data_IF_612716697354
#
_entry.id   IF_612716697354
#
_cell.length_a   1.000
_cell.length_b   1.000
_cell.length_c   1.000
_cell.angle_alpha   90.00
_cell.angle_beta   90.00
_cell.angle_gamma   90.00
#
_symmetry.space_group_name_H-M   'P 1'
#
loop_
_entity.id
_entity.type
_entity.pdbx_description
1 polymer ?
#
# COMPACT_ATOMS: atom_id res chain seq x y z
N UNK A 1 -3.46 -10.16 -5.50
CA UNK A 1 -2.28 -10.99 -5.25
C UNK A 1 -2.66 -12.39 -5.72
N UNK A 2 -3.54 -13.40 -4.90
CA UNK A 2 -3.63 -14.48 -4.83
C UNK A 2 -4.02 -14.77 -6.17
N UNK A 3 -5.37 -13.79 -6.87
CA UNK A 3 -4.97 -14.24 -8.59
C UNK A 3 -4.29 -14.43 -9.16
N UNK A 4 -3.18 -13.23 -9.07
CA UNK A 4 -1.99 -13.48 -9.90
C UNK A 4 -1.05 -14.61 -9.62
N UNK A 5 -1.37 -14.84 -8.67
CA UNK A 5 -0.64 -16.28 -8.76
C UNK A 5 0.10 -16.03 -7.14
N UNK A 6 0.32 -15.21 -6.43
CA UNK A 6 0.97 -15.48 -5.52
C UNK A 6 0.58 -16.69 -3.88
N UNK A 7 1.88 -17.43 -3.64
CA UNK A 7 1.37 -18.74 -2.54
C UNK A 7 0.64 -18.64 -1.63
N UNK A 8 1.34 -17.06 -0.78
CA UNK A 8 0.84 -16.50 0.36
C UNK A 8 0.80 -15.32 0.66
N UNK A 9 -0.67 -15.18 0.99
CA UNK A 9 -0.86 -13.76 1.58
C UNK A 9 -1.06 -13.32 2.65
N UNK A 10 -0.40 -12.36 3.79
CA UNK A 10 -0.89 -11.85 4.89
C UNK A 10 -1.52 -10.72 5.06
N UNK A 11 -3.45 -11.01 4.88
CA UNK A 11 -3.77 -9.55 5.39
C UNK A 11 -4.13 -9.48 6.73
N UNK A 12 -3.83 -7.94 6.63
CA UNK A 12 -3.99 -7.07 8.01
C UNK A 12 -5.23 -5.83 8.14
N UNK A 13 -5.83 -6.33 9.19
CA UNK A 13 -6.65 -5.02 9.28
C UNK A 13 -7.03 -4.80 10.87
N UNK A 14 -7.09 -3.67 11.11
CA UNK A 14 -7.37 -3.23 12.92
C UNK A 14 -8.89 -4.43 12.73
N UNK A 15 -9.86 -4.28 11.76
CA UNK A 15 -11.40 -4.73 11.89
C UNK A 15 -11.55 -5.57 11.11
N UNK A 16 -11.85 -7.00 12.59
CA UNK A 16 -11.74 -8.36 11.78
C UNK A 16 -13.05 -8.66 11.03
N UNK A 17 -14.02 -7.60 11.15
CA UNK A 17 -14.91 -7.77 9.75
C UNK A 17 -14.77 -8.12 8.25
N UNK A 18 -13.75 -7.23 8.31
CA UNK A 18 -13.14 -7.12 6.77
C UNK A 18 -12.38 -7.57 6.39
N UNK A 19 -11.53 -8.37 7.58
CA UNK A 19 -10.64 -9.44 7.21
C UNK A 19 -11.72 -10.71 7.03
N UNK A 20 -12.59 -11.17 7.72
CA UNK A 20 -13.97 -11.93 7.16
C UNK A 20 -14.59 -12.08 6.17
N UNK A 21 -14.79 -10.84 5.41
CA UNK A 21 -15.00 -10.77 3.78
C UNK A 21 -14.36 -11.18 2.90
N UNK A 22 -13.07 -10.83 3.57
CA UNK A 22 -11.38 -11.32 2.41
C UNK A 22 -11.47 -12.78 2.52
N UNK A 23 -11.50 -13.76 3.64
CA UNK A 23 -11.75 -14.88 3.86
C UNK A 23 -12.85 -15.53 2.93
N UNK A 24 -14.50 -14.85 3.14
CA UNK A 24 -15.34 -15.47 2.10
C UNK A 24 -14.95 -15.34 0.53
N UNK A 25 -14.53 -13.77 -0.14
CA UNK A 25 -13.79 -13.98 -1.30
C UNK A 25 -13.28 -14.67 -1.27
N UNK A 26 -11.89 -15.40 -0.76
CA UNK A 26 -10.93 -16.20 -1.02
C UNK A 26 -12.03 -17.62 -1.30
N UNK A 27 -12.93 -18.11 -0.60
CA UNK A 27 -13.98 -19.57 -0.53
C UNK A 27 -14.71 -19.23 -1.98
N UNK A 28 -14.77 -17.88 -2.39
CA UNK A 28 -15.57 -17.79 -3.77
C UNK A 28 -15.37 -17.93 -4.68
N UNK A 29 -13.86 -17.31 -4.81
CA UNK A 29 -13.38 -17.18 -6.01
C UNK A 29 -12.28 -18.25 -6.01
N UNK A 30 -12.02 -19.53 -5.25
CA UNK A 30 -11.11 -20.65 -5.33
C UNK A 30 -10.12 -20.21 -5.86
N UNK A 31 -9.21 -19.76 -5.38
CA UNK A 31 -8.08 -19.17 -5.85
C UNK A 31 -6.72 -20.39 -5.10
N UNK A 32 -6.10 -20.59 -5.80
CA UNK A 32 -4.65 -21.18 -5.64
C UNK A 32 -3.87 -20.60 -4.43
N UNK A 33 -3.16 -21.07 -3.22
CA UNK A 33 -2.79 -20.17 -2.30
C UNK A 33 -3.21 -20.13 -1.38
N UNK A 34 -2.74 -20.09 -0.06
CA UNK A 34 -2.90 -19.98 1.33
C UNK A 34 -2.96 -17.79 1.62
N UNK A 35 -4.33 -17.80 2.50
CA UNK A 35 -4.77 -16.49 3.40
C UNK A 35 -4.29 -16.75 4.87
N UNK A 36 -3.30 -16.06 5.22
CA UNK A 36 -3.46 -15.26 6.51
C UNK A 36 -4.22 -14.10 6.95
N UNK A 37 -4.85 -13.97 8.25
CA UNK A 37 -5.61 -12.77 8.72
C UNK A 37 -4.91 -12.70 10.05
N UNK A 38 -4.95 -11.21 10.10
CA UNK A 38 -4.25 -10.52 11.52
C UNK A 38 -4.77 -9.61 11.82
N UNK A 39 -5.94 -9.68 12.74
CA UNK A 39 -6.96 -8.44 13.41
C UNK A 39 -5.64 -7.74 14.21
N UNK A 40 -5.01 -6.91 13.88
CA UNK A 40 -3.44 -5.97 14.96
C UNK A 40 -3.73 -4.36 14.26
N UNK A 41 -3.44 -3.79 14.77
CA UNK A 41 -2.83 -2.43 15.18
C UNK A 41 -1.46 -2.62 14.10
N UNK A 42 -1.30 -1.46 13.04
CA UNK A 42 -0.25 -1.71 12.19
C UNK A 42 0.87 -1.40 13.16
N UNK A 43 1.25 -0.61 13.70
CA UNK A 43 2.54 0.12 14.06
C UNK A 43 2.77 -1.34 14.69
N UNK A 44 2.47 -2.14 16.28
CA UNK A 44 2.88 -3.79 16.59
C UNK A 44 2.96 -4.77 15.67
N UNK A 45 1.85 -4.82 14.99
CA UNK A 45 2.16 -5.38 13.37
C UNK A 45 3.42 -5.87 12.95
N UNK A 46 3.65 -4.09 12.29
CA UNK A 46 5.22 -4.21 11.97
C UNK A 46 6.22 -4.04 12.48
N UNK A 47 6.19 -3.57 13.98
CA UNK A 47 7.39 -4.48 14.60
C UNK A 47 7.47 -5.92 15.00
N UNK A 48 6.33 -6.34 15.16
CA UNK A 48 6.52 -7.73 15.15
C UNK A 48 7.25 -8.39 13.83
N UNK A 49 6.91 -8.54 12.31
CA UNK A 49 7.30 -8.69 11.57
C UNK A 49 8.90 -8.23 11.34
N UNK A 50 9.06 -7.17 11.86
CA UNK A 50 10.81 -6.85 12.19
C UNK A 50 11.79 -7.56 12.90
N UNK A 51 10.72 -7.97 13.92
CA UNK A 51 11.50 -8.68 15.23
C UNK A 51 11.86 -10.04 14.95
N UNK A 52 10.71 -10.74 13.78
CA UNK A 52 11.03 -11.66 13.40
C UNK A 52 11.84 -11.98 12.33
N UNK A 53 12.83 -10.76 11.94
CA UNK A 53 13.34 -10.60 10.27
C UNK A 53 12.70 -10.86 9.08
N UNK A 54 11.61 -11.43 9.14
CA UNK A 54 9.75 -11.15 8.30
C UNK A 54 10.58 -10.92 7.06
N UNK A 55 10.75 -11.20 5.90
CA UNK A 55 10.22 -10.44 4.33
C UNK A 55 9.62 -10.88 3.36
N UNK A 56 8.59 -10.32 2.88
CA UNK A 56 7.98 -10.37 1.39
C UNK A 56 8.36 -10.16 0.45
N UNK A 57 7.80 -11.31 -0.63
CA UNK A 57 8.42 -10.26 -1.74
C UNK A 57 7.55 -9.01 -2.37
N UNK A 58 5.89 -9.05 -1.91
CA UNK A 58 5.42 -7.34 -2.51
C UNK A 58 4.86 -7.33 -0.94
N UNK A 59 4.71 -6.03 -0.62
CA UNK A 59 4.05 -5.41 0.38
C UNK A 59 3.34 -4.39 0.07
N UNK A 60 1.99 -4.20 0.26
CA UNK A 60 1.19 -3.63 -0.07
C UNK A 60 0.52 -2.91 0.94
N UNK A 61 0.86 -1.50 0.92
CA UNK A 61 0.29 -0.63 1.95
C UNK A 61 -1.17 0.16 1.49
N UNK A 62 -2.45 0.02 1.85
CA UNK A 62 -3.60 0.88 1.78
C UNK A 62 -4.03 1.11 3.38
N UNK A 63 -3.56 2.21 3.52
CA UNK A 63 -4.04 2.69 5.19
C UNK A 63 -5.53 3.73 4.74
N UNK A 64 -6.26 3.50 5.88
CA UNK A 64 -7.22 4.66 6.29
C UNK A 64 -6.38 6.16 5.74
N UNK A 65 -7.42 6.86 5.54
CA UNK A 65 -6.60 8.38 5.18
C UNK A 65 -6.52 9.22 6.58
N UNK A 66 -7.09 8.34 7.51
CA UNK A 66 -6.59 8.79 9.36
C UNK A 66 -7.20 7.74 10.23
N UNK A 67 -6.52 7.24 11.28
CA UNK A 67 -6.76 6.41 11.95
C UNK A 67 -5.83 6.93 13.08
N UNK A 68 -6.32 6.99 14.52
CA UNK A 68 -5.66 7.33 16.02
C UNK A 68 -5.89 5.38 17.00
N UNK A 69 -5.23 5.63 17.22
CA UNK A 69 -5.25 4.22 18.39
C UNK A 69 -3.80 4.86 19.21
N UNK A 70 -3.78 3.92 20.34
CA UNK A 70 -2.83 4.06 21.72
C UNK A 70 -1.81 3.97 21.17
N UNK A 71 -1.41 3.15 19.81
CA UNK A 71 0.11 2.85 19.73
C UNK A 71 0.59 3.72 18.63
N UNK A 72 0.09 4.72 18.10
CA UNK A 72 0.46 5.48 16.72
C UNK A 72 -1.11 6.18 16.04
N UNK A 73 -0.28 7.22 14.85
CA UNK A 73 -1.11 7.40 14.10
C UNK A 73 -1.19 7.68 12.85
N UNK A 74 -2.16 7.00 12.24
CA UNK A 74 -1.76 6.70 10.71
C UNK A 74 -2.79 8.16 9.91
N UNK A 75 -1.76 9.17 9.39
CA UNK A 75 -2.24 10.00 8.51
C UNK A 75 -1.67 10.27 6.92
N UNK A 76 -2.71 9.61 6.30
CA UNK A 76 -2.18 9.84 4.99
C UNK A 76 -1.58 11.24 4.30
N UNK A 77 -2.14 12.50 4.74
CA UNK A 77 -2.06 13.94 4.27
C UNK A 77 -0.86 14.00 4.36
N UNK A 78 -0.60 14.19 6.65
CA UNK A 78 0.57 14.39 6.49
C UNK A 78 2.25 13.17 6.89
N UNK A 79 1.75 11.94 6.91
CA UNK A 79 2.61 11.08 7.35
C UNK A 79 2.86 9.85 6.89
N UNK A 80 2.91 9.88 5.07
CA UNK A 80 2.73 8.88 4.27
C UNK A 80 3.96 8.33 4.13
N UNK A 81 4.73 9.60 3.55
CA UNK A 81 6.28 9.06 3.94
C UNK A 81 6.56 8.49 5.37
N UNK A 82 5.99 8.69 6.40
CA UNK A 82 6.48 8.04 7.68
C UNK A 82 6.35 6.51 7.81
N UNK A 83 4.62 6.73 7.05
CA UNK A 83 4.57 5.02 7.33
C UNK A 83 5.07 4.15 6.27
N UNK A 84 5.78 4.67 4.82
CA UNK A 84 6.02 3.76 4.11
C UNK A 84 7.72 3.71 4.51
N UNK A 85 8.25 4.70 5.56
CA UNK A 85 8.95 4.17 6.44
C UNK A 85 9.49 2.88 7.17
N UNK A 86 8.27 3.18 8.14
CA UNK A 86 7.86 1.67 8.66
C UNK A 86 7.84 0.57 7.91
N UNK A 87 7.59 0.12 6.77
CA UNK A 87 6.92 -0.94 6.28
C UNK A 87 8.67 -1.59 4.94
N UNK A 88 8.68 -0.51 4.44
CA UNK A 88 10.16 -0.73 3.71
C UNK A 88 11.49 -1.69 4.15
N UNK A 89 11.20 -1.85 5.24
CA UNK A 89 12.53 -2.73 5.12
C UNK A 89 12.23 -4.22 5.75
N UNK A 90 10.41 -4.52 5.25
CA UNK A 90 10.00 -5.64 5.83
C UNK A 90 10.05 -6.25 3.78
N UNK A 91 10.42 -5.47 3.03
CA UNK A 91 10.75 -5.42 1.11
C UNK A 91 11.58 -6.23 0.97
N UNK A 92 11.73 -7.67 0.46
CA UNK A 92 13.27 -8.16 0.56
C UNK A 92 13.85 -7.66 -1.02
N UNK A 93 14.91 -8.14 -0.60
CA UNK A 93 15.88 -7.13 -2.23
C UNK A 93 15.13 -7.62 -3.58
N UNK A 94 14.96 -6.76 -4.41
CA UNK A 94 14.04 -6.45 -5.95
C UNK A 94 12.43 -7.01 -5.42
N UNK A 95 12.07 -6.92 -4.45
CA UNK A 95 10.65 -6.79 -3.73
C UNK A 95 10.01 -5.84 -4.03
N UNK A 96 8.98 -5.48 -3.93
CA UNK A 96 7.79 -4.66 -4.56
C UNK A 96 7.31 -3.77 -3.06
N UNK A 97 6.83 -2.68 -3.00
CA UNK A 97 6.09 -2.14 -2.41
C UNK A 97 5.03 -1.39 -3.42
N UNK A 98 3.92 -1.92 -3.31
CA UNK A 98 2.67 -0.96 -3.83
C UNK A 98 2.18 -0.12 -2.38
N UNK A 99 2.12 1.26 -2.51
CA UNK A 99 1.73 2.17 -1.74
C UNK A 99 0.33 2.99 -2.51
N UNK A 100 -0.49 3.00 -1.75
CA UNK A 100 -1.96 3.60 -2.15
C UNK A 100 -2.16 4.97 -0.94
N UNK A 101 -2.33 6.13 -1.75
CA UNK A 101 -2.91 7.14 -1.07
C UNK A 101 -4.61 8.20 -1.83
N UNK A 102 -5.12 7.64 -1.11
CA UNK A 102 -6.67 8.02 -1.39
C UNK A 102 -7.01 9.30 -0.87
N UNK A 103 -6.04 10.05 -0.66
CA UNK A 103 -6.17 11.46 0.05
C UNK A 103 -6.78 12.41 -0.87
N UNK A 104 -7.73 13.13 -1.00
CA UNK A 104 -8.73 13.63 -1.98
C UNK A 104 -7.90 15.26 -2.45
N UNK A 105 -7.42 15.62 -1.26
CA UNK A 105 -7.15 17.00 -1.55
C UNK A 105 -5.79 17.22 -1.56
N UNK A 106 -4.78 16.22 -1.64
CA UNK A 106 -3.35 16.02 -1.49
C UNK A 106 -3.32 15.96 -3.21
N UNK A 107 -2.45 17.26 -3.83
CA UNK A 107 -2.10 17.66 -4.81
C UNK A 107 -0.99 15.80 -5.32
N UNK A 108 -1.63 15.76 -6.80
CA UNK A 108 -0.60 14.90 -7.21
C UNK A 108 1.36 15.04 -7.00
N UNK A 109 1.43 16.07 -7.72
CA UNK A 109 2.90 16.97 -7.93
C UNK A 109 3.35 16.97 -6.43
N UNK A 110 2.92 17.10 -4.81
CA UNK A 110 2.64 17.32 -3.97
C UNK A 110 3.44 15.51 -3.01
N UNK A 111 2.90 14.35 -3.14
CA UNK A 111 2.67 13.04 -3.45
C UNK A 111 4.35 12.79 -4.13
N UNK A 112 4.60 13.62 -4.98
CA UNK A 112 5.81 12.75 -5.83
C UNK A 112 7.22 13.70 -5.49
N UNK A 113 6.80 14.82 -4.64
CA UNK A 113 7.63 15.27 -3.53
C UNK A 113 8.41 14.45 -2.90
N UNK A 114 6.95 13.34 -2.20
CA UNK A 114 7.39 12.77 -1.41
C UNK A 114 8.27 11.45 -1.23
N UNK A 115 7.57 10.78 -2.94
CA UNK A 115 8.17 9.50 -3.59
C UNK A 115 9.70 10.17 -3.63
N UNK A 116 10.05 11.47 -4.19
CA UNK A 116 11.79 11.94 -4.78
C UNK A 116 12.24 11.49 -3.24
N UNK A 117 11.67 11.51 -2.39
CA UNK A 117 12.39 12.12 -1.13
C UNK A 117 12.81 10.84 -0.36
N UNK A 118 11.48 9.65 -0.67
CA UNK A 118 11.71 7.88 -0.36
C UNK A 118 12.41 7.32 -1.21
N UNK A 119 13.12 8.07 -2.18
CA UNK A 119 14.16 6.98 -3.42
C UNK A 119 15.05 7.71 -3.36
N UNK A 120 15.60 8.67 -2.63
CA UNK A 120 16.39 9.60 -2.33
C UNK A 120 17.94 8.89 -1.99
N UNK A 121 17.71 7.60 -1.05
CA UNK A 121 18.90 6.91 -0.52
C UNK A 121 19.02 5.67 -1.45
N UNK A 122 18.52 5.38 -2.27
CA UNK A 122 18.41 4.11 -3.51
C UNK A 122 17.96 2.80 -3.29
N UNK A 123 17.11 2.98 -1.60
CA UNK A 123 16.91 1.57 -0.87
C UNK A 123 15.42 1.27 -1.85
N UNK A 124 14.97 2.35 -2.27
CA UNK A 124 13.17 2.47 -3.08
C UNK A 124 13.84 2.70 -4.18
N UNK A 125 13.19 2.66 -5.36
CA UNK A 125 13.23 3.07 -6.63
C UNK A 125 11.89 2.96 -7.27
N UNK A 126 11.30 3.84 -7.53
CA UNK A 126 10.09 3.90 -8.60
C UNK A 126 10.21 3.30 -9.62
N UNK A 127 9.12 2.00 -9.77
CA UNK A 127 8.84 1.48 -10.86
C UNK A 127 7.53 2.18 -11.75
N UNK A 128 6.74 1.95 -11.34
CA UNK A 128 5.51 2.65 -11.97
C UNK A 128 4.57 3.48 -11.35
N UNK A 129 3.60 4.09 -11.91
CA UNK A 129 2.33 5.00 -11.26
C UNK A 129 1.03 4.33 -12.24
N UNK A 130 0.59 3.78 -11.50
CA UNK A 130 -0.91 3.21 -11.93
C UNK A 130 -1.76 3.73 -11.74
N UNK A 131 -2.77 3.83 -13.20
CA UNK A 131 -3.59 4.37 -13.37
C UNK A 131 -4.64 3.88 -12.52
N UNK A 132 -5.80 4.34 -11.88
CA UNK A 132 -7.49 4.17 -11.69
C UNK A 132 -7.88 3.52 -12.83
N UNK A 133 -8.55 2.98 -12.86
CA UNK A 133 -9.49 1.88 -14.24
C UNK A 133 -10.88 2.98 -14.29
N UNK A 134 -11.11 3.35 -15.67
CA UNK A 134 -12.12 3.99 -15.90
C UNK A 134 -13.41 3.47 -15.85
N UNK A 135 -13.38 2.07 -15.40
CA UNK A 135 -15.12 1.05 -14.94
C UNK A 135 -14.95 1.62 -13.16
N UNK A 136 -13.85 2.13 -12.85
CA UNK A 136 -13.91 2.48 -11.59
C UNK A 136 -14.34 4.24 -10.98
N UNK A 137 -13.39 5.07 -12.10
CA UNK A 137 -13.16 6.64 -11.95
C UNK A 137 -14.57 7.18 -12.61
N UNK A 138 -15.24 6.33 -13.87
CA UNK A 138 -16.38 6.59 -14.01
C UNK A 138 -15.88 7.51 -15.58
N UNK A 139 -17.06 7.16 -16.26
CA UNK A 139 -17.01 7.43 -17.88
C UNK A 139 -16.66 9.06 -18.06
N UNK A 140 -16.23 9.86 -18.87
CA UNK A 140 -16.36 11.40 -18.89
C UNK A 140 -17.49 12.00 -19.05
N UNK A 141 -18.45 11.01 -19.71
CA UNK A 141 -19.84 11.59 -19.19
C UNK A 141 -20.67 11.66 -17.82
N UNK A 142 -20.55 10.94 -17.06
CA UNK A 142 -20.36 10.62 -15.72
C UNK A 142 -19.95 11.26 -14.70
N UNK A 143 -18.91 11.74 -14.89
CA UNK A 143 -18.12 13.04 -14.20
C UNK A 143 -18.25 14.44 -14.16
N UNK A 144 -19.09 14.49 -13.14
CA UNK A 144 -19.88 15.68 -12.96
C UNK A 144 -19.46 17.11 -12.05
N UNK A 145 -18.20 16.86 -11.75
CA UNK A 145 -17.04 17.83 -10.98
C UNK A 145 -16.16 17.18 -10.76
N UNK A 146 -15.08 18.67 -11.12
CA UNK A 146 -13.17 18.15 -11.56
C UNK A 146 -12.83 17.49 -9.64
N UNK A 147 -12.26 17.09 -9.69
CA UNK A 147 -11.37 16.76 -8.49
C UNK A 147 -11.13 17.81 -8.01
N UNK A 148 -11.11 17.84 -6.48
CA UNK A 148 -10.74 18.99 -5.40
C UNK A 148 -9.23 19.08 -5.79
N UNK A 149 -8.33 18.52 -6.33
CA UNK A 149 -6.80 18.88 -5.81
C UNK A 149 -6.13 18.49 -7.36
N UNK A 150 -5.41 18.97 -7.95
CA UNK A 150 -4.81 18.11 -9.20
C UNK A 150 -3.70 17.18 -8.58
N UNK A 151 -4.68 16.15 -9.20
CA UNK A 151 -3.64 14.72 -9.38
C UNK A 151 -2.64 14.38 -10.01
N UNK A 152 -2.11 15.06 -10.86
CA UNK A 152 -1.06 15.29 -11.79
C UNK A 152 0.22 14.85 -10.90
N UNK A 153 1.21 13.60 -11.73
CA UNK A 153 0.98 12.87 -12.55
C UNK A 153 -0.22 11.63 -12.87
N UNK A 154 -0.79 11.72 -11.73
CA UNK A 154 -1.91 10.72 -11.77
C UNK A 154 -3.21 11.08 -12.36
N UNK A 155 -4.18 10.02 -12.82
CA UNK A 155 -5.35 10.39 -13.28
C UNK A 155 -6.51 10.20 -12.49
N UNK A 156 -6.19 10.33 -11.21
CA UNK A 156 -7.46 10.10 -10.06
C UNK A 156 -7.00 10.83 -8.69
N UNK A 157 -7.96 11.17 -7.83
CA UNK A 157 -6.88 11.68 -6.54
C UNK A 157 -6.88 10.41 -5.70
N UNK A 158 -7.36 8.98 -6.25
CA UNK A 158 -6.70 8.20 -5.38
C UNK A 158 -5.27 7.41 -6.51
N UNK A 159 -4.18 7.64 -6.08
CA UNK A 159 -2.78 7.62 -6.17
C UNK A 159 -1.98 6.24 -5.72
N UNK A 160 -1.87 5.73 -6.66
CA UNK A 160 -1.03 4.22 -6.51
C UNK A 160 0.34 4.14 -7.41
N UNK A 161 1.19 3.75 -6.46
CA UNK A 161 2.81 4.07 -6.88
C UNK A 161 3.51 2.57 -6.39
N UNK A 162 4.40 2.00 -7.31
CA UNK A 162 5.24 0.66 -7.49
C UNK A 162 6.18 1.44 -7.11
N UNK A 163 6.92 0.78 -6.02
CA UNK A 163 8.28 1.01 -5.98
C UNK A 163 8.97 -0.01 -5.70
N UNK A 164 10.28 -0.40 -6.41
CA UNK A 164 10.84 -1.84 -6.11
C UNK A 164 11.91 -1.33 -4.66
N UNK A 165 12.52 -2.40 -4.07
CA UNK A 165 13.70 -2.30 -3.36
C UNK A 165 14.77 -2.64 -3.32
N UNK A 166 15.95 -2.15 -2.74
CA UNK A 166 16.94 -2.49 -3.44
C UNK A 166 18.00 -2.58 -1.79
N UNK A 167 18.10 -3.60 -1.28
CA UNK A 167 18.61 -3.99 0.14
C UNK A 167 19.80 -4.09 0.05
N UNK A 168 20.88 -3.29 0.91
CA UNK A 168 22.16 -3.31 1.10
C UNK A 168 22.75 -5.01 1.58
N UNK A 169 21.76 -5.65 2.67
CA UNK A 169 22.03 -6.58 2.53
C UNK A 169 21.79 -8.05 1.52
N UNK A 170 21.20 -7.64 0.74
CA UNK A 170 20.79 -8.40 -0.42
C UNK A 170 20.04 -9.35 -0.03
N UNK A 171 18.83 -9.86 1.41
CA UNK A 171 18.36 -10.72 1.32
C UNK A 171 16.72 -10.80 0.75
N UNK A 172 16.66 -11.91 0.28
CA UNK A 172 15.36 -11.70 -0.61
C UNK A 172 14.42 -12.35 0.06
N UNK A 173 12.88 -12.47 0.30
CA UNK A 173 11.69 -13.09 0.77
C UNK A 173 11.62 -14.58 0.47
#
# INVERSE_FOLDING_TARGET
>A
ALAGGANEVIQTDLNPHFLAVAQDSLVLNHFPGTMKTLSQDFYPMVAGFKSQAELFSCVILDAPLFSQTRHGRVDLLQNWHGLINKVRPLVGHEGWLVAINNALFLPGNELMESVRKLTADGYLELSDIIPVPQDVTGYAQSIVAKAPADPSPFNHPTKIIIMRAYRKDGRRA
#
